data_IF_828442910365
#
_entry.id   IF_828442910365
#
_cell.length_a   1.000
_cell.length_b   1.000
_cell.length_c   1.000
_cell.angle_alpha   90.00
_cell.angle_beta   90.00
_cell.angle_gamma   90.00
#
_symmetry.space_group_name_H-M   'P 1'
#
loop_
_entity.id
_entity.type
_entity.pdbx_description
1 polymer ?
#
# COMPACT_ATOMS: atom_id res chain seq x y z
N UNK A 1 -16.41 1.52 30.59
CA UNK A 1 -17.58 0.88 29.88
C UNK A 1 -17.92 -0.09 30.14
N UNK A 2 -19.45 0.46 30.32
CA UNK A 2 -20.12 -0.66 30.89
C UNK A 2 -20.53 -1.89 30.13
N UNK A 3 -20.99 -3.30 30.27
CA UNK A 3 -20.77 -4.51 29.23
C UNK A 3 -21.63 -3.97 27.89
N UNK A 4 -22.86 -3.61 28.64
CA UNK A 4 -23.49 -3.08 27.66
C UNK A 4 -23.36 -2.25 26.76
N UNK A 5 -22.66 -0.83 26.89
CA UNK A 5 -22.16 -0.24 25.96
C UNK A 5 -21.16 -0.66 25.68
N UNK A 6 -20.71 -1.36 25.75
CA UNK A 6 -19.16 -1.97 25.18
C UNK A 6 -19.82 -2.84 23.83
N UNK A 7 -20.82 -3.88 24.14
CA UNK A 7 -21.38 -4.92 23.02
C UNK A 7 -21.98 -3.46 21.81
N UNK A 8 -22.64 -2.51 22.23
CA UNK A 8 -23.14 -1.80 21.26
C UNK A 8 -21.87 -1.70 20.19
N UNK A 9 -21.16 -0.79 20.98
CA UNK A 9 -19.58 -0.06 20.21
C UNK A 9 -18.98 -1.52 19.54
N UNK A 10 -19.05 -2.44 19.54
CA UNK A 10 -18.62 -3.53 18.78
C UNK A 10 -19.44 -4.17 18.01
N UNK A 11 -20.64 -4.02 17.99
CA UNK A 11 -21.54 -4.22 17.22
C UNK A 11 -21.55 -3.21 15.79
N UNK A 12 -21.79 -2.04 16.40
CA UNK A 12 -21.79 -1.06 15.53
C UNK A 12 -19.87 -0.78 14.62
N UNK A 13 -19.14 -1.18 15.07
CA UNK A 13 -17.73 -1.29 14.63
C UNK A 13 -18.06 -2.75 13.10
N UNK A 14 -18.63 -3.81 13.80
CA UNK A 14 -18.64 -4.77 12.80
C UNK A 14 -19.33 -4.32 11.63
N UNK A 15 -20.58 -3.84 12.10
CA UNK A 15 -21.32 -3.79 10.87
C UNK A 15 -20.69 -2.46 9.62
N UNK A 16 -19.87 -1.18 10.25
CA UNK A 16 -19.22 -0.57 9.58
C UNK A 16 -18.50 -1.30 8.56
N UNK A 17 -17.72 -2.37 9.17
CA UNK A 17 -17.18 -3.58 8.29
C UNK A 17 -17.50 -4.08 7.39
N UNK A 18 -18.88 -4.26 7.35
CA UNK A 18 -19.99 -5.09 6.70
C UNK A 18 -19.92 -6.44 6.96
N UNK A 19 -20.16 -6.92 8.79
CA UNK A 19 -20.18 -8.06 9.28
C UNK A 19 -21.08 -7.61 10.05
N UNK A 20 -22.10 -8.51 10.41
CA UNK A 20 -23.55 -8.85 11.05
C UNK A 20 -22.75 -9.20 12.48
N UNK A 21 -23.40 -8.54 13.76
CA UNK A 21 -22.92 -8.38 15.35
C UNK A 21 -22.99 -9.80 15.91
N UNK A 22 -23.20 -11.04 15.20
CA UNK A 22 -23.56 -12.05 15.31
C UNK A 22 -21.73 -12.60 15.05
N UNK A 23 -21.02 -12.03 14.39
CA UNK A 23 -19.59 -12.14 14.50
C UNK A 23 -18.74 -12.13 15.99
N UNK A 24 -19.60 -11.39 17.15
CA UNK A 24 -19.16 -11.11 18.10
C UNK A 24 -18.53 -12.44 19.25
N UNK A 25 -19.25 -13.33 18.28
CA UNK A 25 -19.02 -14.90 18.82
C UNK A 25 -18.43 -15.91 18.32
N UNK A 26 -17.80 -15.43 17.47
CA UNK A 26 -16.91 -15.96 16.10
C UNK A 26 -15.47 -16.07 16.94
N UNK A 27 -14.67 -16.81 16.84
CA UNK A 27 -13.37 -17.45 16.66
C UNK A 27 -12.62 -17.26 15.89
N UNK A 28 -11.34 -16.62 15.62
CA UNK A 28 -10.61 -16.73 14.42
C UNK A 28 -10.36 -17.94 13.28
N UNK A 29 -10.93 -19.22 13.87
CA UNK A 29 -10.54 -20.56 12.88
C UNK A 29 -12.07 -20.11 12.47
N UNK A 30 -13.18 -19.47 12.62
CA UNK A 30 -14.12 -19.58 12.54
C UNK A 30 -14.23 -18.85 10.70
N UNK A 31 -13.01 -18.15 10.38
CA UNK A 31 -13.34 -16.65 9.60
C UNK A 31 -12.19 -16.78 8.35
N UNK A 32 -13.09 -16.70 7.08
CA UNK A 32 -12.95 -16.71 6.36
C UNK A 32 -11.44 -15.76 6.15
N UNK A 33 -10.33 -15.64 5.43
CA UNK A 33 -9.08 -14.60 5.22
C UNK A 33 -10.22 -13.01 4.92
N UNK A 34 -10.71 -12.75 4.38
CA UNK A 34 -11.50 -11.59 4.13
C UNK A 34 -12.25 -11.45 5.50
N UNK A 35 -13.01 -11.92 5.99
CA UNK A 35 -13.73 -11.67 7.55
C UNK A 35 -12.66 -11.70 8.15
N UNK A 36 -11.75 -11.94 8.12
CA UNK A 36 -10.71 -11.71 9.44
C UNK A 36 -10.07 -10.30 8.78
N UNK A 37 -9.70 -10.04 7.93
CA UNK A 37 -9.24 -8.85 6.97
C UNK A 37 -10.04 -7.66 7.79
N UNK A 38 -11.17 -8.05 7.96
CA UNK A 38 -12.40 -7.01 7.84
C UNK A 38 -12.50 -6.59 9.33
N UNK A 39 -12.29 -7.89 10.37
CA UNK A 39 -12.34 -7.44 11.63
C UNK A 39 -10.91 -6.83 11.91
N UNK A 40 -9.43 -7.01 11.33
CA UNK A 40 -8.70 -6.70 11.56
C UNK A 40 -8.71 -4.74 11.51
N UNK A 41 -9.73 -4.38 10.47
CA UNK A 41 -9.71 -3.06 10.23
C UNK A 41 -10.46 -2.23 11.43
N UNK A 42 -11.94 -3.34 11.69
CA UNK A 42 -12.43 -2.75 12.60
C UNK A 42 -11.88 -2.67 13.77
N UNK A 43 -10.73 -3.50 14.59
CA UNK A 43 -9.65 -3.48 15.33
C UNK A 43 -8.84 -2.10 15.62
N UNK A 44 -8.20 -1.38 14.13
CA UNK A 44 -7.58 -0.08 13.82
C UNK A 44 -8.28 0.98 14.30
N UNK A 45 -9.71 0.62 13.72
CA UNK A 45 -10.86 1.63 13.89
C UNK A 45 -11.14 1.97 15.50
N UNK A 46 -10.93 0.98 16.32
CA UNK A 46 -11.85 0.96 17.70
C UNK A 46 -11.31 1.76 18.45
N UNK A 47 -10.23 2.07 18.18
CA UNK A 47 -9.44 3.45 19.00
C UNK A 47 -9.43 5.05 18.51
N UNK A 48 -10.47 5.30 17.25
CA UNK A 48 -11.03 6.07 16.51
C UNK A 48 -9.51 7.12 16.36
N UNK A 49 -8.55 6.46 15.78
CA UNK A 49 -7.23 7.10 15.37
C UNK A 49 -7.47 8.07 14.29
N UNK A 50 -6.65 9.21 14.22
CA UNK A 50 -6.05 10.39 13.11
C UNK A 50 -5.64 9.54 11.97
N UNK A 51 -4.40 9.08 12.17
CA UNK A 51 -4.19 7.80 11.35
C UNK A 51 -3.89 6.40 11.68
N UNK A 52 -4.31 5.81 10.49
CA UNK A 52 -3.61 4.57 10.33
C UNK A 52 -2.80 3.99 9.57
N UNK A 53 -1.93 2.95 10.15
CA UNK A 53 -0.73 2.52 9.27
C UNK A 53 -1.05 1.23 8.65
N UNK A 54 -1.27 0.86 7.28
CA UNK A 54 -1.55 -0.61 6.55
C UNK A 54 -0.46 -0.91 6.12
N UNK A 55 -0.19 -2.01 6.35
CA UNK A 55 1.30 -2.53 5.75
C UNK A 55 0.80 -3.78 5.73
N UNK A 56 0.69 -3.65 3.87
CA UNK A 56 0.51 -4.94 3.02
C UNK A 56 -1.09 -5.91 3.45
N UNK A 57 -2.15 -4.74 3.69
CA UNK A 57 -3.20 -5.28 4.23
C UNK A 57 -3.73 -6.05 2.95
N UNK A 58 -3.99 -6.35 1.99
CA UNK A 58 -4.13 -6.99 0.61
C UNK A 58 -3.18 -8.53 0.42
N UNK A 59 -2.29 -8.44 1.16
CA UNK A 59 -1.47 -9.06 0.08
C UNK A 59 -1.70 -10.79 0.30
N UNK A 60 -1.99 -10.71 1.12
CA UNK A 60 -2.83 -12.09 1.01
C UNK A 60 -4.32 -12.43 0.69
N UNK A 61 -5.02 -11.97 0.02
CA UNK A 61 -6.31 -11.78 -0.23
C UNK A 61 -6.62 -12.09 -1.82
N UNK A 62 -7.58 -12.92 -2.32
CA UNK A 62 -7.85 -12.85 -3.86
C UNK A 62 -8.04 -11.26 -4.12
N UNK A 63 -8.15 -11.37 -5.68
CA UNK A 63 -8.40 -9.65 -6.11
C UNK A 63 -9.85 -9.35 -6.20
N UNK A 64 -11.02 -9.98 -5.76
CA UNK A 64 -12.11 -9.94 -5.44
C UNK A 64 -12.18 -9.42 -3.99
N UNK A 65 -11.77 -9.83 -3.37
CA UNK A 65 -11.46 -9.75 -1.57
C UNK A 65 -10.83 -8.43 -1.32
N UNK A 66 -10.04 -8.32 -2.20
CA UNK A 66 -8.72 -6.56 -1.92
C UNK A 66 -9.25 -5.89 -2.70
N UNK A 67 -10.22 -5.91 -3.36
CA UNK A 67 -11.01 -4.91 -3.92
C UNK A 67 -12.07 -4.63 -2.86
N UNK A 68 -13.18 -5.04 -2.46
CA UNK A 68 -13.94 -5.32 -1.96
C UNK A 68 -13.13 -4.67 -0.18
N UNK A 69 -11.88 -4.63 -0.14
CA UNK A 69 -11.43 -4.33 1.44
C UNK A 69 -10.84 -2.89 1.05
N UNK A 70 -10.69 -2.67 0.04
CA UNK A 70 -10.29 -1.25 -0.25
C UNK A 70 -11.30 -0.49 -1.01
N UNK A 71 -12.04 -0.80 -0.54
CA UNK A 71 -13.65 -0.11 -1.32
C UNK A 71 -14.12 0.32 0.31
N UNK A 72 -13.83 -0.50 1.38
CA UNK A 72 -13.92 -0.38 2.50
C UNK A 72 -13.76 0.32 2.89
N UNK A 73 -11.98 0.19 3.20
CA UNK A 73 -11.04 1.48 3.44
C UNK A 73 -11.08 3.25 2.97
N UNK A 74 -11.93 3.03 1.35
CA UNK A 74 -12.07 4.75 1.10
C UNK A 74 -13.04 5.17 1.79
N UNK A 75 -14.26 4.00 2.11
CA UNK A 75 -15.54 4.61 2.80
C UNK A 75 -15.48 4.42 4.14
N UNK A 76 -14.40 4.15 5.08
CA UNK A 76 -14.24 4.75 6.24
C UNK A 76 -13.47 5.84 6.46
N UNK A 77 -12.22 5.90 5.46
CA UNK A 77 -11.65 6.98 5.34
C UNK A 77 -12.40 8.42 5.12
N UNK A 78 -13.61 8.40 4.24
CA UNK A 78 -14.59 9.23 4.27
C UNK A 78 -15.53 9.68 4.84
N UNK A 79 -16.01 8.60 5.64
CA UNK A 79 -16.92 8.76 6.88
C UNK A 79 -16.68 9.31 8.35
N UNK A 80 -15.33 8.84 8.72
CA UNK A 80 -14.23 9.05 9.78
C UNK A 80 -13.36 10.19 9.74
N UNK A 81 -12.51 10.59 8.30
CA UNK A 81 -11.86 11.38 8.30
C UNK A 81 -10.04 11.37 8.44
N UNK A 82 -10.02 10.16 9.05
CA UNK A 82 -8.80 9.39 8.79
C UNK A 82 -7.98 8.83 8.22
N UNK A 83 -6.80 9.41 8.13
CA UNK A 83 -5.40 9.27 6.97
C UNK A 83 -4.88 8.06 7.28
N UNK A 84 -4.33 7.90 6.13
CA UNK A 84 -3.86 6.27 6.18
C UNK A 84 -2.05 6.44 5.34
N UNK A 85 -0.94 6.07 6.33
CA UNK A 85 0.10 5.64 5.72
C UNK A 85 -0.24 4.50 4.85
N UNK A 86 -0.33 3.72 3.76
CA UNK A 86 -0.51 2.92 2.97
C UNK A 86 1.12 2.05 2.51
N UNK A 87 1.33 1.04 3.06
CA UNK A 87 2.66 0.27 2.24
C UNK A 87 1.88 -1.08 1.60
N UNK A 88 2.21 -1.14 0.33
CA UNK A 88 2.30 -2.20 -0.75
C UNK A 88 3.15 -2.20 -1.56
N UNK A 89 3.32 -3.61 -1.83
CA UNK A 89 4.71 -4.14 -3.38
C UNK A 89 3.41 -3.49 -4.61
N UNK A 90 2.18 -3.94 -4.31
CA UNK A 90 0.88 -3.66 -5.35
C UNK A 90 0.64 -2.10 -5.78
N UNK A 91 1.15 -1.77 -6.86
CA UNK A 91 1.52 -0.13 -7.99
C UNK A 91 -0.01 -0.09 -7.87
N UNK A 92 -1.04 -1.08 -8.71
CA UNK A 92 -2.34 -1.04 -9.18
C UNK A 92 -3.16 -0.05 -7.72
N UNK A 93 -2.76 -1.07 -6.90
CA UNK A 93 -3.77 -1.09 -5.43
C UNK A 93 -3.28 0.15 -4.56
N UNK A 94 -1.68 1.18 -4.89
CA UNK A 94 -1.53 2.25 -4.47
C UNK A 94 -1.81 3.14 -5.29
N UNK A 95 -2.23 3.02 -6.66
CA UNK A 95 -2.53 3.52 -7.86
C UNK A 95 -4.20 4.03 -7.08
N UNK A 96 -4.43 3.21 -6.99
CA UNK A 96 -6.08 3.10 -6.27
C UNK A 96 -6.27 4.06 -5.27
N UNK A 97 -5.76 3.97 -4.19
CA UNK A 97 -6.17 4.54 -2.62
C UNK A 97 -5.35 5.95 -2.90
N UNK A 98 -3.94 6.08 -3.12
CA UNK A 98 -3.33 6.91 -2.48
C UNK A 98 -3.44 8.48 -2.96
N UNK A 99 -3.40 9.73 -2.48
CA UNK A 99 -3.49 10.76 -3.05
C UNK A 99 -2.04 11.39 -3.19
N UNK A 100 -1.00 10.47 -2.41
CA UNK A 100 0.17 10.85 -2.87
C UNK A 100 1.44 9.50 -2.47
N UNK A 101 2.24 9.43 -3.41
CA UNK A 101 3.08 8.31 -3.24
C UNK A 101 4.64 8.94 -2.92
N UNK A 102 4.99 7.68 -2.10
CA UNK A 102 7.02 7.97 -1.87
C UNK A 102 7.02 6.70 -2.39
N UNK A 103 8.22 6.83 -3.39
CA UNK A 103 8.37 5.32 -3.75
C UNK A 103 10.26 4.80 -2.89
N UNK A 104 10.31 3.85 -2.38
CA UNK A 104 11.68 3.81 -1.55
C UNK A 104 11.58 2.12 -2.37
N UNK A 105 13.70 3.05 -2.72
CA UNK A 105 14.57 1.89 -2.92
C UNK A 105 15.57 1.09 -2.12
N UNK A 106 15.32 0.82 -0.94
CA UNK A 106 16.58 -0.36 -0.46
C UNK A 106 16.65 0.64 1.12
N UNK A 107 15.47 1.02 1.24
CA UNK A 107 14.48 1.69 2.61
C UNK A 107 14.96 3.18 2.38
N UNK A 108 15.86 3.73 1.39
CA UNK A 108 15.97 5.19 0.94
C UNK A 108 14.69 5.98 -0.02
N UNK A 109 14.53 7.03 0.16
CA UNK A 109 13.40 7.66 -0.59
C UNK A 109 13.82 8.39 -1.84
N UNK A 110 13.33 7.18 -2.53
CA UNK A 110 13.77 8.08 -4.46
C UNK A 110 12.98 8.94 -4.85
N UNK A 111 11.75 9.06 -4.52
CA UNK A 111 10.92 9.29 -4.81
C UNK A 111 9.41 9.81 -4.31
N UNK A 112 8.95 11.29 -4.43
CA UNK A 112 7.57 11.52 -3.44
C UNK A 112 7.21 12.79 -4.00
N UNK A 113 5.50 12.76 -4.69
CA UNK A 113 5.19 13.45 -5.12
C UNK A 113 3.45 13.02 -4.99
N UNK A 114 2.74 13.61 -5.93
CA UNK A 114 1.18 13.69 -6.09
C UNK A 114 0.62 12.28 -7.02
N UNK A 115 0.07 11.11 -6.64
CA UNK A 115 -0.07 10.04 -6.99
C UNK A 115 -0.21 9.83 -8.83
N UNK A 116 -0.79 11.05 -9.23
CA UNK A 116 -0.98 11.34 -10.36
C UNK A 116 0.00 11.81 -11.36
N UNK A 117 1.03 12.55 -10.76
CA UNK A 117 2.16 13.27 -11.49
C UNK A 117 3.56 11.83 -11.46
N UNK A 118 3.58 11.30 -10.14
CA UNK A 118 4.46 9.79 -9.63
C UNK A 118 3.80 8.86 -11.03
N UNK A 119 2.88 8.60 -11.36
CA UNK A 119 2.47 7.44 -12.15
C UNK A 119 2.29 8.02 -13.52
N UNK A 120 2.31 9.02 -14.09
CA UNK A 120 2.16 9.56 -15.05
C UNK A 120 3.71 10.11 -15.54
N UNK A 121 4.26 11.14 -14.47
CA UNK A 121 5.74 11.27 -15.02
C UNK A 121 6.64 11.29 -14.15
N UNK A 122 7.16 10.23 -13.56
CA UNK A 122 7.88 9.44 -12.64
C UNK A 122 9.57 10.40 -13.27
N UNK A 123 10.02 11.15 -12.15
CA UNK A 123 11.17 11.62 -12.17
C UNK A 123 12.69 10.82 -11.52
N UNK A 124 12.29 10.05 -11.05
CA UNK A 124 14.19 9.09 -10.51
C UNK A 124 13.27 8.08 -11.69
N UNK A 125 14.62 7.73 -12.04
CA UNK A 125 14.81 6.29 -12.98
C UNK A 125 14.56 4.92 -12.39
N UNK A 126 14.29 4.72 -11.11
CA UNK A 126 13.92 3.72 -10.25
C UNK A 126 12.42 3.77 -10.80
N UNK A 127 11.98 4.61 -10.24
CA UNK A 127 10.13 4.30 -10.46
C UNK A 127 9.84 4.47 -11.77
N UNK A 128 10.49 4.90 -12.51
CA UNK A 128 10.29 4.62 -14.38
C UNK A 128 10.46 3.14 -14.24
N UNK A 129 11.05 2.64 -14.38
CA UNK A 129 11.69 1.30 -14.23
C UNK A 129 10.65 0.58 -12.98
N UNK A 130 9.97 0.04 -11.73
CA UNK A 130 8.84 0.12 -10.95
C UNK A 130 7.83 0.25 -12.06
N UNK A 131 7.42 1.34 -12.29
CA UNK A 131 6.12 1.45 -13.11
C UNK A 131 6.13 0.94 -14.26
N UNK A 132 6.76 0.93 -15.20
CA UNK A 132 7.20 0.01 -16.22
C UNK A 132 7.12 -1.06 -16.25
N UNK A 133 7.55 -1.84 -14.97
CA UNK A 133 7.70 -3.58 -14.93
C UNK A 133 6.07 -4.00 -14.19
N UNK A 134 5.01 -3.13 -14.38
CA UNK A 134 3.58 -3.15 -14.06
C UNK A 134 2.87 -3.77 -15.66
N UNK A 135 3.05 -4.81 -15.79
CA UNK A 135 1.84 -5.81 -16.75
C UNK A 135 0.91 -5.04 -17.14
N UNK A 136 0.89 -3.68 -18.06
CA UNK A 136 -0.45 -3.74 -18.43
C UNK A 136 -1.07 -4.67 -19.37
N UNK A 137 -2.72 -4.97 -19.01
CA UNK A 137 -3.33 -6.19 -19.76
C UNK A 137 -3.20 -6.00 -21.05
N UNK A 138 -3.00 -5.37 -21.73
CA UNK A 138 -2.81 -4.94 -23.86
C UNK A 138 -1.60 -6.08 -23.75
N UNK A 139 -1.65 -6.87 -24.94
CA UNK A 139 -0.17 -7.80 -25.20
C UNK A 139 0.52 -6.68 -26.15
N UNK A 140 -0.14 -5.84 -26.91
CA UNK A 140 0.54 -4.96 -27.98
C UNK A 140 1.54 -4.16 -27.18
N UNK A 141 1.43 -3.59 -25.48
CA UNK A 141 2.46 -2.91 -25.20
C UNK A 141 3.29 -3.86 -24.92
N UNK A 142 4.90 -3.88 -25.79
CA UNK A 142 5.80 -4.27 -24.77
C UNK A 142 6.56 -3.85 -24.16
N UNK A 143 6.39 -4.40 -22.62
CA UNK A 143 7.33 -3.45 -21.43
C UNK A 143 8.39 -3.19 -21.58
N UNK A 144 8.58 -1.97 -21.27
CA UNK A 144 9.60 -1.19 -20.93
C UNK A 144 10.69 -1.82 -20.11
N UNK A 145 11.55 -2.51 -21.16
CA UNK A 145 12.85 -3.30 -20.59
C UNK A 145 13.14 -3.08 -18.87
N UNK A 146 13.61 -3.95 -17.95
CA UNK A 146 14.00 -4.08 -16.93
C UNK A 146 15.44 -4.41 -16.83
N UNK A 147 16.43 -3.62 -17.11
CA UNK A 147 17.87 -3.75 -16.80
C UNK A 147 18.28 -5.48 -16.98
N UNK A 148 18.51 -6.18 -17.99
CA UNK A 148 19.35 -7.24 -17.90
C UNK A 148 20.18 -7.23 -17.33
N UNK A 149 20.44 -8.46 -16.19
CA UNK A 149 21.32 -8.87 -15.16
C UNK A 149 21.29 -8.16 -13.82
N UNK A 150 20.47 -8.50 -13.33
CA UNK A 150 20.46 -7.76 -11.55
C UNK A 150 21.97 -8.64 -10.86
N UNK A 151 22.86 -8.38 -10.82
CA UNK A 151 23.77 -8.51 -9.42
C UNK A 151 22.96 -7.67 -8.42
N UNK A 152 23.12 -8.88 -7.22
CA UNK A 152 22.44 -8.01 -6.41
C UNK A 152 23.92 -7.36 -5.86
N UNK A 153 24.51 -6.66 -5.79
CA UNK A 153 25.66 -5.32 -5.28
C UNK A 153 24.75 -4.90 -4.49
N UNK A 154 25.12 -4.65 -2.97
CA UNK A 154 24.89 -4.50 -1.81
C UNK A 154 24.74 -2.82 -1.87
N UNK A 155 23.96 -2.32 -1.40
CA UNK A 155 23.81 -0.43 -1.87
C UNK A 155 24.99 0.31 -1.03
N UNK A 156 25.45 1.18 -2.07
CA UNK A 156 26.43 2.22 -1.94
C UNK A 156 26.49 2.41 -0.45
N UNK A 157 27.40 3.13 0.73
CA UNK A 157 26.98 3.97 1.71
C UNK A 157 26.70 5.09 1.62
N UNK A 158 27.21 5.51 0.33
CA UNK A 158 27.27 7.03 -0.13
C UNK A 158 26.33 7.22 -1.30
N UNK A 159 25.83 8.20 -1.65
CA UNK A 159 25.28 8.52 -2.91
C UNK A 159 23.62 7.58 -3.66
N UNK A 160 23.00 8.18 -4.11
CA UNK A 160 21.74 6.91 -4.43
C UNK A 160 22.22 5.93 -4.79
N UNK A 161 21.55 4.79 -3.56
CA UNK A 161 21.00 3.55 -3.79
C UNK A 161 20.76 2.83 -5.02
N UNK A 162 20.46 3.33 -5.95
CA UNK A 162 19.86 3.01 -7.36
C UNK A 162 21.09 3.21 -7.84
N UNK A 163 22.15 3.41 -7.94
CA UNK A 163 23.39 4.05 -8.62
C UNK A 163 23.79 2.98 -9.59
N UNK A 164 24.19 1.99 -9.17
CA UNK A 164 24.71 0.54 -9.49
C UNK A 164 23.49 0.23 -10.72
N UNK A 165 22.52 0.47 -10.69
CA UNK A 165 21.38 0.21 -11.62
C UNK A 165 20.64 1.34 -12.95
N UNK A 166 21.53 2.50 -12.24
CA UNK A 166 20.40 3.51 -13.29
C UNK A 166 21.53 3.99 -14.43
N UNK A 167 20.46 3.78 -15.55
CA UNK A 167 21.06 4.19 -16.87
C UNK A 167 20.84 5.71 -16.96
N UNK A 168 20.84 6.30 -16.06
CA UNK A 168 20.68 8.02 -16.27
C UNK A 168 21.68 8.44 -15.24
N UNK A 169 23.18 8.09 -14.70
CA UNK A 169 23.87 8.82 -13.59
C UNK A 169 24.12 9.92 -14.18
N UNK A 170 23.75 11.01 -13.01
CA UNK A 170 24.29 12.70 -13.34
C UNK A 170 26.50 12.47 -12.71
N UNK A 171 26.71 12.28 -12.99
CA UNK A 171 28.29 12.17 -12.36
C UNK A 171 28.28 12.03 -10.88
N UNK A 172 28.92 13.01 -10.39
CA UNK A 172 29.32 12.69 -9.02
C UNK A 172 27.83 13.07 -7.83
N UNK A 173 27.05 13.59 -8.57
CA UNK A 173 25.72 13.87 -7.81
C UNK A 173 25.53 12.77 -7.09
N UNK A 174 25.39 11.95 -7.70
CA UNK A 174 24.42 10.26 -7.85
C UNK A 174 25.55 9.39 -7.13
N UNK A 175 26.75 9.38 -7.02
CA UNK A 175 27.72 9.03 -6.22
C UNK A 175 27.97 9.57 -4.87
N UNK A 176 27.67 10.97 -4.60
CA UNK A 176 28.48 11.76 -3.23
C UNK A 176 27.31 11.78 -2.77
N UNK A 177 26.02 12.71 -3.21
CA UNK A 177 25.38 12.98 -2.64
C UNK A 177 23.92 12.08 -2.08
N UNK A 178 23.27 12.23 -1.25
CA UNK A 178 21.79 11.40 -0.40
C UNK A 178 20.62 12.16 -0.37
#
# INVERSE_FOLDING_TARGET
>A
MTGSKLKSSIAELLEKVRLGAFYMSRYPRQLSGGEKQRIAVARAFAARPDIILCDEVTSALDVSVQAAVLDLLQKLKEELGTTYVFVSHDLAVVKAISDRVAVLYQGRLCEIGPSKDVYQFPSHPYTEVLIGAVLEPDPDIKPKLVAEDIVEEKPPEIGCSFQGRCPRIIGDKCRNET
#
